data_IF_598089878617
#
_entry.id   IF_598089878617
#
_cell.length_a   1.000
_cell.length_b   1.000
_cell.length_c   1.000
_cell.angle_alpha   90.00
_cell.angle_beta   90.00
_cell.angle_gamma   90.00
#
_symmetry.space_group_name_H-M   'P 1'
#
loop_
_entity.id
_entity.type
_entity.pdbx_description
1 polymer ?
#
# COMPACT_ATOMS: atom_id res chain seq x y z
N UNK A 1 43.09 -23.99 -15.38
CA UNK A 1 41.49 -24.69 -15.57
C UNK A 1 40.62 -24.14 -14.29
N UNK A 2 41.07 -24.16 -13.00
CA UNK A 2 40.48 -23.56 -11.90
C UNK A 2 39.64 -22.21 -11.92
N UNK A 3 40.54 -21.15 -12.45
CA UNK A 3 40.27 -19.93 -12.98
C UNK A 3 38.60 -19.00 -13.35
N UNK A 4 38.60 -19.91 -14.43
CA UNK A 4 37.31 -19.70 -15.54
C UNK A 4 35.93 -20.33 -14.58
N UNK A 5 36.26 -21.25 -14.23
CA UNK A 5 35.11 -21.42 -13.40
C UNK A 5 34.57 -20.58 -11.88
N UNK A 6 35.58 -20.18 -11.52
CA UNK A 6 35.28 -18.77 -10.31
C UNK A 6 34.81 -17.75 -10.99
N UNK A 7 35.81 -17.07 -12.12
CA UNK A 7 35.01 -15.91 -12.91
C UNK A 7 33.50 -16.34 -12.80
N UNK A 8 32.91 -17.25 -14.10
CA UNK A 8 31.40 -17.75 -14.57
C UNK A 8 31.03 -17.92 -12.74
N UNK A 9 31.03 -18.22 -11.68
CA UNK A 9 30.34 -18.43 -10.44
C UNK A 9 30.29 -16.83 -9.93
N UNK A 10 31.39 -16.11 -10.50
CA UNK A 10 30.88 -14.83 -9.66
C UNK A 10 30.29 -13.68 -10.70
N UNK A 11 30.36 -14.30 -11.92
CA UNK A 11 29.56 -13.03 -12.91
C UNK A 11 27.67 -13.67 -12.94
N UNK A 12 27.80 -14.87 -13.07
CA UNK A 12 26.06 -15.40 -12.59
C UNK A 12 25.75 -14.93 -11.55
N UNK A 13 26.37 -14.68 -10.43
CA UNK A 13 26.37 -14.11 -9.11
C UNK A 13 25.78 -12.71 -8.99
N UNK A 14 26.45 -12.26 -10.17
CA UNK A 14 26.44 -10.67 -10.28
C UNK A 14 25.16 -9.98 -11.07
N UNK A 15 24.94 -10.77 -11.87
CA UNK A 15 24.10 -11.43 -13.02
C UNK A 15 22.81 -11.57 -11.97
N UNK A 16 22.13 -12.47 -11.53
CA UNK A 16 21.35 -12.84 -10.49
C UNK A 16 20.98 -11.56 -9.92
N UNK A 17 21.73 -10.68 -9.21
CA UNK A 17 21.62 -9.79 -8.17
C UNK A 17 20.72 -8.72 -8.60
N UNK A 18 21.01 -8.57 -10.24
CA UNK A 18 20.36 -7.38 -10.57
C UNK A 18 18.74 -7.38 -11.20
N UNK A 19 17.87 -7.32 -10.11
CA UNK A 19 16.08 -7.18 -10.83
C UNK A 19 16.62 -6.51 -12.38
N UNK A 20 16.10 -6.82 -13.52
CA UNK A 20 16.18 -6.35 -14.37
C UNK A 20 15.46 -4.71 -14.87
N UNK A 21 16.39 -4.01 -15.19
CA UNK A 21 16.41 -2.52 -14.96
C UNK A 21 15.37 -1.98 -16.44
N UNK A 22 15.38 -2.85 -17.14
CA UNK A 22 14.73 -2.56 -18.18
C UNK A 22 13.73 -1.62 -18.36
N UNK A 23 13.17 -0.70 -19.89
CA UNK A 23 11.78 -0.41 -19.89
C UNK A 23 10.71 -0.77 -19.22
N UNK A 24 10.28 -2.25 -19.78
CA UNK A 24 9.32 -3.40 -19.24
C UNK A 24 9.22 -3.16 -17.90
N UNK A 25 10.04 -3.72 -17.35
CA UNK A 25 9.80 -3.52 -15.64
C UNK A 25 9.74 -1.89 -15.14
N UNK A 26 10.16 -0.76 -15.67
CA UNK A 26 9.71 0.25 -15.10
C UNK A 26 8.19 0.80 -15.68
N UNK A 27 8.07 0.30 -17.20
CA UNK A 27 6.54 0.46 -17.31
C UNK A 27 5.21 -0.44 -16.56
N UNK A 28 5.81 -1.21 -15.71
CA UNK A 28 5.30 -2.45 -15.28
C UNK A 28 5.42 -1.84 -13.47
N UNK A 29 6.19 -1.21 -13.32
CA UNK A 29 6.17 -0.81 -11.93
C UNK A 29 5.23 0.49 -11.96
N UNK A 30 5.29 1.27 -12.63
CA UNK A 30 4.28 2.73 -13.25
C UNK A 30 3.08 2.04 -13.07
N UNK A 31 2.69 1.40 -13.93
CA UNK A 31 0.88 0.89 -14.31
C UNK A 31 0.47 0.18 -12.91
N UNK A 32 1.08 -0.65 -12.63
CA UNK A 32 1.05 -1.30 -10.96
C UNK A 32 0.78 -0.07 -9.74
N UNK A 33 1.42 1.34 -9.81
CA UNK A 33 1.34 1.98 -9.06
C UNK A 33 -0.33 2.85 -9.15
N UNK A 34 0.13 3.10 -10.59
CA UNK A 34 -1.43 3.75 -10.87
C UNK A 34 -2.46 3.21 -10.57
N UNK A 35 -2.80 2.23 -11.22
CA UNK A 35 -3.26 0.76 -10.74
C UNK A 35 -3.90 0.95 -8.89
N UNK A 36 -2.74 0.60 -8.34
CA UNK A 36 -3.04 0.31 -6.88
C UNK A 36 -3.22 2.45 -6.46
N UNK A 37 -3.43 3.37 -6.93
CA UNK A 37 -3.54 4.45 -6.49
C UNK A 37 -4.92 5.13 -6.74
N UNK A 38 -5.35 4.63 -8.16
CA UNK A 38 -7.09 4.19 -8.33
C UNK A 38 -7.84 3.16 -7.67
N UNK A 39 -7.71 2.26 -7.58
CA UNK A 39 -8.16 1.11 -6.58
C UNK A 39 -8.25 2.21 -5.22
N UNK A 40 -7.49 2.58 -4.48
CA UNK A 40 -7.87 3.51 -3.07
C UNK A 40 -8.91 4.62 -3.43
N UNK A 41 -8.61 5.50 -4.34
CA UNK A 41 -9.43 6.36 -4.81
C UNK A 41 -10.98 5.86 -4.67
N UNK A 42 -11.15 4.95 -6.24
CA UNK A 42 -12.31 4.60 -6.03
C UNK A 42 -12.94 3.92 -4.90
N UNK A 43 -12.22 2.84 -3.41
CA UNK A 43 -12.77 2.73 -2.53
C UNK A 43 -13.38 3.58 -1.56
N UNK A 44 -13.04 4.94 -1.71
CA UNK A 44 -13.70 6.05 -1.20
C UNK A 44 -15.30 6.36 -1.40
N UNK A 45 -15.46 5.71 -2.45
CA UNK A 45 -17.11 6.68 -3.39
C UNK A 45 -18.09 5.97 -2.51
N UNK A 46 -18.10 4.95 -1.28
CA UNK A 46 -19.06 4.69 -0.90
C UNK A 46 -18.96 4.71 0.87
N UNK A 47 -17.34 5.67 1.35
CA UNK A 47 -17.65 5.98 2.85
C UNK A 47 -17.57 7.02 3.07
N UNK A 48 -18.93 7.77 2.90
CA UNK A 48 -19.44 9.11 2.68
C UNK A 48 -19.85 9.60 3.94
N UNK A 49 -19.21 10.46 4.15
CA UNK A 49 -19.18 11.86 5.61
C UNK A 49 -20.44 11.89 5.84
N UNK A 50 -20.93 12.22 7.05
CA UNK A 50 -19.82 12.88 8.11
C UNK A 50 -19.81 11.46 8.98
N UNK A 51 -21.14 10.73 8.78
CA UNK A 51 -20.50 9.00 9.89
C UNK A 51 -20.86 8.26 9.28
N UNK A 52 -20.36 7.85 8.13
CA UNK A 52 -19.83 6.73 7.36
C UNK A 52 -20.85 5.59 7.28
N UNK A 53 -22.36 5.86 7.52
CA UNK A 53 -23.03 5.10 7.62
C UNK A 53 -23.77 4.24 8.48
N UNK A 54 -23.04 4.84 10.33
CA UNK A 54 -23.18 4.78 11.03
C UNK A 54 -25.00 5.05 11.48
N UNK A 55 -26.10 5.38 11.27
CA UNK A 55 -26.99 5.98 11.72
C UNK A 55 -28.43 5.02 10.71
N UNK A 56 -27.59 4.87 9.23
CA UNK A 56 -28.48 3.57 8.56
C UNK A 56 -27.87 2.17 8.63
N UNK A 57 -27.08 2.65 9.61
CA UNK A 57 -26.44 1.08 9.74
C UNK A 57 -25.89 0.46 8.05
N UNK A 58 -25.36 1.30 7.20
CA UNK A 58 -24.84 1.24 6.22
C UNK A 58 -23.47 1.39 6.05
N UNK A 59 -22.68 0.89 4.74
CA UNK A 59 -21.87 2.10 4.18
C UNK A 59 -20.44 1.13 4.83
N UNK A 60 -19.28 1.90 5.51
CA UNK A 60 -18.53 1.90 6.51
C UNK A 60 -18.59 1.12 7.53
N UNK A 61 -19.74 1.44 8.36
CA UNK A 61 -20.07 0.83 9.93
C UNK A 61 -20.78 -0.45 9.51
N UNK A 62 -21.38 -0.50 8.32
CA UNK A 62 -22.03 -2.06 8.34
C UNK A 62 -20.70 -3.01 8.04
N UNK A 63 -20.12 -2.77 7.09
CA UNK A 63 -18.59 -3.69 7.03
C UNK A 63 -18.40 -3.86 8.06
N UNK A 64 -17.90 -3.18 9.07
CA UNK A 64 -17.16 -2.76 10.42
C UNK A 64 -17.71 -3.57 11.43
N UNK A 65 -19.34 -3.61 11.29
CA UNK A 65 -19.94 -4.03 12.05
C UNK A 65 -20.03 -5.67 11.87
N UNK A 66 -20.00 -6.17 11.14
CA UNK A 66 -19.83 -7.60 10.26
C UNK A 66 -18.83 -8.27 10.84
N UNK A 67 -17.51 -7.47 11.10
CA UNK A 67 -16.53 -8.10 11.71
C UNK A 67 -17.27 -8.86 13.23
N UNK A 68 -17.96 -8.53 13.62
CA UNK A 68 -18.51 -9.50 14.91
C UNK A 68 -19.49 -10.58 14.50
N UNK A 69 -19.97 -10.45 13.73
CA UNK A 69 -20.79 -11.63 13.16
C UNK A 69 -20.22 -12.73 12.64
N UNK A 70 -19.20 -12.22 11.44
CA UNK A 70 -18.03 -13.29 11.09
C UNK A 70 -16.56 -12.67 11.31
N UNK A 71 -16.17 -13.17 12.50
CA UNK A 71 -14.90 -13.03 12.81
C UNK A 71 -13.68 -13.84 11.50
N UNK A 72 -12.65 -13.14 11.29
CA UNK A 72 -11.58 -13.84 10.54
C UNK A 72 -10.77 -14.01 11.94
N UNK A 73 -10.82 -13.16 12.89
CA UNK A 73 -9.55 -13.41 14.02
C UNK A 73 -10.26 -12.69 15.31
N UNK A 74 -10.30 -13.46 16.38
CA UNK A 74 -11.55 -12.93 17.68
C UNK A 74 -10.60 -12.00 18.26
N UNK A 75 -9.60 -12.04 18.35
CA UNK A 75 -9.06 -10.54 19.96
C UNK A 75 -9.46 -9.44 18.72
N UNK A 76 -9.59 -9.45 17.10
CA UNK A 76 -9.59 -7.87 16.48
C UNK A 76 -10.97 -7.51 16.66
N UNK A 77 -11.99 -8.79 16.33
CA UNK A 77 -13.37 -8.53 16.29
C UNK A 77 -13.84 -7.82 17.78
N UNK A 78 -13.00 -8.81 19.11
CA UNK A 78 -13.56 -7.88 20.44
C UNK A 78 -12.89 -6.82 20.35
N UNK A 79 -11.77 -6.24 19.58
CA UNK A 79 -11.44 -4.83 19.36
C UNK A 79 -12.54 -3.85 18.96
N UNK A 80 -12.84 -4.33 18.07
CA UNK A 80 -13.72 -3.51 17.14
C UNK A 80 -15.13 -3.08 17.92
N UNK A 81 -15.73 -4.06 18.71
CA UNK A 81 -17.00 -3.98 19.59
C UNK A 81 -16.55 -3.32 20.47
N UNK A 82 -15.48 -3.53 21.20
CA UNK A 82 -15.09 -2.83 22.56
C UNK A 82 -15.10 -1.25 22.31
N UNK A 83 -13.60 -0.84 21.65
CA UNK A 83 -13.37 0.55 21.18
C UNK A 83 -13.79 1.39 19.72
N UNK A 84 -13.72 0.07 18.34
CA UNK A 84 -14.32 1.10 16.95
C UNK A 84 -15.35 1.69 17.37
N UNK A 85 -16.30 0.65 17.16
CA UNK A 85 -17.92 1.03 17.24
C UNK A 85 -18.12 1.94 18.46
N UNK A 86 -18.06 2.21 19.51
CA UNK A 86 -17.93 2.60 19.95
C UNK A 86 -17.76 4.00 19.87
N UNK A 87 -16.47 4.50 19.14
CA UNK A 87 -15.77 5.25 18.42
C UNK A 87 -15.41 5.68 17.06
N UNK A 88 -16.76 5.35 16.78
CA UNK A 88 -16.42 4.69 15.14
C UNK A 88 -16.80 6.25 14.37
N UNK A 89 -17.73 7.62 14.02
CA UNK A 89 -17.14 8.49 13.81
C UNK A 89 -15.56 8.88 13.58
N UNK A 90 -14.86 9.12 14.65
CA UNK A 90 -13.41 9.32 14.66
C UNK A 90 -12.36 8.40 13.94
N UNK A 91 -12.81 7.08 14.37
CA UNK A 91 -12.26 6.05 13.75
C UNK A 91 -12.58 6.06 11.64
N UNK A 92 -14.05 6.03 11.40
CA UNK A 92 -13.77 6.41 9.83
C UNK A 92 -13.67 7.81 9.26
N UNK A 93 -13.20 8.58 10.08
CA UNK A 93 -12.47 9.78 9.41
C UNK A 93 -11.15 9.34 9.56
N UNK A 94 -10.27 8.87 10.27
CA UNK A 94 -9.07 8.03 10.44
C UNK A 94 -8.79 7.08 8.57
N UNK A 95 -10.23 6.00 8.57
CA UNK A 95 -9.73 5.63 7.26
C UNK A 95 -9.70 6.11 6.53
N UNK A 96 -10.72 7.01 6.11
CA UNK A 96 -10.85 8.11 4.79
C UNK A 96 -10.06 8.62 4.77
N UNK A 97 -9.05 9.62 5.17
CA UNK A 97 -8.32 10.50 5.10
C UNK A 97 -6.81 9.51 4.89
N UNK A 98 -6.59 8.28 6.03
CA UNK A 98 -5.57 7.18 5.23
C UNK A 98 -5.77 6.84 4.18
N UNK A 99 -7.01 6.79 3.52
CA UNK A 99 -7.29 6.00 1.73
C UNK A 99 -6.89 7.58 1.22
N UNK A 100 -7.19 8.84 1.10
CA UNK A 100 -7.26 9.66 0.59
C UNK A 100 -6.08 9.86 0.48
N UNK A 101 -5.16 9.90 1.15
CA UNK A 101 -3.53 9.89 1.04
C UNK A 101 -2.87 8.60 0.64
N UNK A 102 -3.30 7.50 0.75
CA UNK A 102 -2.76 6.44 0.14
C UNK A 102 -3.04 6.34 -1.07
N UNK A 103 -4.08 6.72 -1.84
CA UNK A 103 -4.65 7.24 -3.32
C UNK A 103 -3.77 8.54 -3.79
N UNK A 104 -3.72 9.09 -3.03
CA UNK A 104 -2.89 10.78 -4.12
C UNK A 104 -1.19 10.71 -3.88
N UNK A 105 -0.84 10.35 -2.86
CA UNK A 105 0.51 9.50 -2.83
C UNK A 105 1.44 8.74 -3.42
N UNK A 106 0.49 7.55 -3.83
CA UNK A 106 0.70 6.46 -4.75
C UNK A 106 0.90 7.17 -6.19
N UNK A 107 -0.66 7.65 -6.47
CA UNK A 107 -0.82 8.84 -7.57
C UNK A 107 0.25 9.20 -8.29
N UNK A 108 1.03 10.53 -7.58
CA UNK A 108 2.03 11.51 -6.74
C UNK A 108 3.55 10.53 -7.65
N UNK A 109 3.56 9.05 -6.85
CA UNK A 109 4.72 8.32 -6.58
C UNK A 109 5.97 9.11 -5.73
N UNK A 110 5.35 9.98 -4.98
CA UNK A 110 5.92 10.33 -3.43
C UNK A 110 5.79 9.55 -2.04
N UNK A 111 7.11 9.65 -1.50
CA UNK A 111 7.35 8.59 -0.26
C UNK A 111 6.66 7.03 -0.57
N UNK A 112 6.42 6.67 -1.78
CA UNK A 112 5.93 5.80 -2.50
C UNK A 112 6.51 4.23 -1.73
N UNK A 113 7.59 4.26 -0.79
CA UNK A 113 7.99 2.56 -0.18
C UNK A 113 6.93 3.14 1.56
N UNK A 114 6.93 4.37 1.98
CA UNK A 114 6.46 4.27 2.91
C UNK A 114 4.82 3.96 2.43
N UNK A 115 4.11 4.63 1.90
CA UNK A 115 3.11 4.63 1.52
C UNK A 115 2.27 3.07 0.92
N UNK A 116 3.46 2.35 0.20
CA UNK A 116 3.12 0.98 0.15
C UNK A 116 3.03 0.05 1.97
N UNK A 117 4.07 0.32 2.88
CA UNK A 117 4.23 -0.15 3.77
C UNK A 117 2.48 0.26 4.51
N UNK A 118 1.92 1.41 4.45
CA UNK A 118 0.73 1.83 5.25
C UNK A 118 -0.39 1.18 4.40
N UNK A 119 0.20 0.94 3.10
CA UNK A 119 -1.54 0.21 2.32
C UNK A 119 -1.27 -1.37 2.42
N UNK A 120 0.05 -2.05 2.52
CA UNK A 120 0.18 -3.47 2.57
C UNK A 120 -1.26 -2.97 4.49
N UNK A 121 -0.70 -2.74 5.47
CA UNK A 121 -1.29 -2.89 6.95
C UNK A 121 -3.04 -2.42 6.70
N UNK A 122 -3.43 -1.11 6.01
CA UNK A 122 -4.92 -1.56 5.48
C UNK A 122 -5.03 -2.37 5.20
N UNK A 123 -4.59 -3.11 3.71
CA UNK A 123 -5.48 -4.24 3.04
C UNK A 123 -5.36 -5.02 4.30
N UNK A 124 -4.41 -5.63 4.83
CA UNK A 124 -4.57 -6.21 6.35
C UNK A 124 -5.19 -6.05 7.39
N UNK A 125 -5.88 -5.21 7.95
CA UNK A 125 -6.83 -4.63 8.35
C UNK A 125 -8.29 -4.96 7.77
N UNK A 126 -8.35 -4.72 6.64
CA UNK A 126 -9.38 -4.80 5.83
C UNK A 126 -10.20 -6.39 5.91
N UNK A 127 -8.93 -7.15 5.48
CA UNK A 127 -8.87 -8.52 5.70
C UNK A 127 -9.44 -9.28 6.69
N UNK A 128 -9.35 -8.78 7.99
CA UNK A 128 -9.46 -8.91 9.28
C UNK A 128 -11.26 -8.32 9.08
N UNK A 129 -11.55 -7.26 8.59
CA UNK A 129 -12.86 -7.04 8.90
C UNK A 129 -13.75 -7.52 7.97
N UNK A 130 -13.42 -7.88 6.84
CA UNK A 130 -14.49 -8.68 6.00
C UNK A 130 -14.02 -9.91 5.08
N UNK A 131 -12.84 -10.12 5.33
CA UNK A 131 -12.35 -11.67 5.02
C UNK A 131 -13.07 -12.82 4.94
N UNK A 132 -14.24 -12.70 6.39
CA UNK A 132 -14.85 -14.04 6.75
C UNK A 132 -16.55 -13.56 6.62
N UNK A 133 -16.44 -12.45 5.61
CA UNK A 133 -17.94 -12.18 5.54
C UNK A 133 -18.81 -13.01 4.64
N UNK A 134 -20.00 -13.37 4.81
CA UNK A 134 -20.86 -14.04 3.67
C UNK A 134 -20.45 -13.16 2.04
N UNK A 135 -20.33 -13.83 0.53
CA UNK A 135 -20.29 -13.60 -0.48
C UNK A 135 -18.93 -12.40 -0.57
N UNK A 136 -18.29 -12.36 0.59
CA UNK A 136 -16.46 -11.50 0.18
C UNK A 136 -15.67 -12.27 -0.51
N UNK A 137 -14.80 -12.17 -1.41
CA UNK A 137 -13.91 -13.10 -1.96
C UNK A 137 -12.29 -12.99 -1.30
N UNK A 138 -12.01 -13.50 -0.13
CA UNK A 138 -11.04 -13.03 0.95
C UNK A 138 -9.39 -13.15 -0.07
N UNK A 139 -9.37 -13.66 -1.02
CA UNK A 139 -8.42 -13.67 -1.67
C UNK A 139 -7.75 -12.07 -2.62
N UNK A 140 -8.94 -11.44 -2.57
CA UNK A 140 -8.95 -9.45 -3.08
C UNK A 140 -7.83 -9.31 -1.93
N UNK A 141 -8.14 -8.89 -0.94
CA UNK A 141 -7.35 -8.35 0.22
C UNK A 141 -5.50 -9.28 0.47
N UNK A 142 -5.98 -9.78 -0.06
CA UNK A 142 -4.25 -10.76 -0.24
C UNK A 142 -3.77 -10.13 -1.44
N UNK A 143 -4.56 -9.64 -2.68
CA UNK A 143 -3.76 -9.84 -3.79
C UNK A 143 -3.65 -7.89 -3.81
N UNK A 144 -4.28 -7.41 -2.67
CA UNK A 144 -3.77 -6.02 -2.27
C UNK A 144 -2.96 -5.82 -1.46
N UNK A 145 -2.45 -6.73 -0.78
CA UNK A 145 -1.30 -6.35 0.01
C UNK A 145 -0.49 -7.01 -0.65
N UNK A 146 -0.61 -8.20 -1.60
CA UNK A 146 0.57 -8.52 -2.45
C UNK A 146 1.36 -7.41 -3.63
N UNK A 147 0.17 -6.53 -4.19
CA UNK A 147 0.33 -5.47 -4.76
C UNK A 147 1.26 -4.24 -4.49
N UNK A 148 0.71 -4.21 -3.10
CA UNK A 148 1.66 -3.01 -2.08
C UNK A 148 3.37 -3.28 -2.05
N UNK A 149 3.44 -5.36 -1.51
CA UNK A 149 4.69 -5.88 -1.61
C UNK A 149 5.47 -5.48 -2.77
N UNK A 150 4.83 -5.31 -3.96
CA UNK A 150 5.34 -5.21 -5.60
C UNK A 150 5.88 -3.57 -5.66
N UNK A 151 4.84 -2.92 -4.88
CA UNK A 151 4.97 -1.64 -5.16
C UNK A 151 6.17 -1.00 -4.41
N UNK A 152 6.18 -1.83 -3.01
CA UNK A 152 7.48 -1.81 -2.35
C UNK A 152 9.08 -1.92 -2.77
N UNK A 153 8.84 -3.14 -3.16
CA UNK A 153 9.87 -3.79 -3.73
C UNK A 153 10.58 -3.45 -5.05
N UNK A 154 9.36 -3.10 -5.95
CA UNK A 154 10.03 -2.35 -7.11
C UNK A 154 10.49 -1.00 -7.09
N UNK A 155 10.51 -0.28 -6.20
CA UNK A 155 10.25 1.21 -5.78
C UNK A 155 9.86 1.78 -7.08
N UNK A 156 8.32 1.67 -7.09
CA UNK A 156 7.72 2.35 -8.48
C UNK A 156 7.79 3.90 -8.01
N UNK A 157 7.90 4.39 -7.36
CA UNK A 157 7.94 5.94 -7.24
C UNK A 157 9.38 6.62 -7.98
N UNK A 158 10.47 5.83 -8.20
CA UNK A 158 11.41 5.80 -8.82
C UNK A 158 11.17 6.05 -10.15
N UNK A 159 10.11 5.74 -10.79
CA UNK A 159 9.52 5.54 -12.22
C UNK A 159 8.56 6.83 -12.23
N UNK A 160 8.80 7.93 -13.16
CA UNK A 160 7.89 8.39 -13.76
C UNK A 160 7.24 9.23 -12.07
N UNK A 161 7.71 9.03 -10.97
CA UNK A 161 7.18 9.86 -9.90
C UNK A 161 7.83 11.26 -9.63
N UNK A 162 7.49 11.60 -8.06
CA UNK A 162 7.84 12.78 -7.42
C UNK A 162 9.57 12.40 -6.90
N UNK A 163 8.99 10.81 -5.86
CA UNK A 163 10.45 9.92 -5.71
C UNK A 163 12.08 9.78 -6.87
N UNK A 164 11.63 9.60 -8.19
CA UNK A 164 12.70 9.84 -8.73
C UNK A 164 13.03 11.02 -8.99
N UNK A 165 12.41 12.10 -9.43
CA UNK A 165 12.46 13.86 -9.56
C UNK A 165 13.51 14.15 -8.06
N UNK A 166 13.15 13.65 -7.29
CA UNK A 166 13.80 14.47 -5.83
C UNK A 166 15.43 13.34 -5.79
N UNK A 167 15.62 12.20 -6.24
CA UNK A 167 16.80 11.92 -6.03
C UNK A 167 17.35 12.25 -7.14
N UNK A 168 17.21 12.25 -8.35
CA UNK A 168 18.09 13.32 -9.50
C UNK A 168 18.33 14.30 -8.82
N UNK A 169 17.50 15.28 -8.33
CA UNK A 169 17.94 16.86 -8.13
C UNK A 169 19.14 16.47 -7.07
N UNK A 170 18.98 15.60 -6.08
CA UNK A 170 19.73 15.76 -5.12
C UNK A 170 21.25 15.01 -5.09
N UNK A 171 20.92 13.85 -6.35
CA UNK A 171 22.26 13.67 -7.08
C UNK A 171 23.51 15.12 -7.82
N UNK A 172 22.30 15.84 -8.22
CA UNK A 172 22.85 17.60 -8.57
C UNK A 172 23.08 18.09 -7.94
N UNK A 173 23.64 18.10 -6.45
CA UNK A 173 24.02 18.80 -5.41
C UNK A 173 22.79 19.97 -4.61
N UNK A 174 21.44 19.61 -5.58
CA UNK A 174 20.81 21.01 -4.60
C UNK A 174 20.03 20.75 -3.57
N UNK A 175 19.91 20.25 -2.71
CA UNK A 175 19.40 20.29 -1.51
C UNK A 175 19.78 19.33 -0.27
N UNK A 176 20.38 19.39 0.45
CA UNK A 176 21.04 18.12 1.69
C UNK A 176 20.14 17.67 2.65
N UNK A 177 19.56 18.43 3.12
CA UNK A 177 18.51 18.59 4.46
C UNK A 177 17.55 17.47 3.85
N UNK A 178 16.72 17.92 3.05
CA UNK A 178 15.51 17.50 2.57
C UNK A 178 15.42 16.04 1.69
N UNK A 179 16.65 15.95 1.48
CA UNK A 179 16.71 14.92 0.55
C UNK A 179 17.51 13.28 1.92
N UNK A 180 17.99 13.90 2.65
CA UNK A 180 18.29 12.99 3.79
C UNK A 180 17.11 12.28 4.37
N UNK A 181 16.06 13.04 4.57
CA UNK A 181 14.83 12.93 5.33
C UNK A 181 13.83 11.77 4.45
N UNK A 182 14.09 12.15 3.40
CA UNK A 182 13.33 11.76 2.15
C UNK A 182 14.04 10.46 1.55
N UNK A 183 15.04 10.26 1.39
CA UNK A 183 15.38 9.08 0.96
C UNK A 183 15.35 7.47 1.30
N UNK A 184 15.37 7.51 2.37
CA UNK A 184 14.81 6.27 2.71
C UNK A 184 13.34 5.56 2.69
N UNK A 185 12.30 6.81 2.82
CA UNK A 185 10.99 6.26 2.30
C UNK A 185 10.92 6.42 0.68
N UNK A 186 11.30 6.62 -0.02
CA UNK A 186 11.57 6.87 -1.53
C UNK A 186 12.14 5.53 -2.51
#
# INVERSE_FOLDING_TARGET
MSNRTSELTSELSIEATRLPTGPVTRISALVLRLAVAYLWIENLDWKVPPDFGQGDRAGLWAFTNGSIAHPVFSPYSSFVESFILPTFVPFGWLVYVAEIALGVFLLLGLATRFWAVVGFVQSFVIYLTVGAQPHEWPWTYVLMMLAHLAVFALAAGRVAGVDGWLRRRAAGGADARLTRLLLPLT
#
